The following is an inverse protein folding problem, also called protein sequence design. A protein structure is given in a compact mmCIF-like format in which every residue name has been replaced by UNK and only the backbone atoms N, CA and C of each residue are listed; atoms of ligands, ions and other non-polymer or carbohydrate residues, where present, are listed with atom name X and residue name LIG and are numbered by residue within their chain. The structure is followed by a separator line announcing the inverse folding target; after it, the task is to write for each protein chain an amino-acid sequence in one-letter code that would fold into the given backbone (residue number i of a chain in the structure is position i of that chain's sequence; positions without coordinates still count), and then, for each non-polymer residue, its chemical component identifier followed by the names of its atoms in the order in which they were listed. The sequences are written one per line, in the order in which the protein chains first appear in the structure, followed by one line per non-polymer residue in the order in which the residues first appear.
data_IF_832356095016
#
_entry.id   IF_832356095016
#
_cell.length_a   1.000
_cell.length_b   1.000
_cell.length_c   1.000
_cell.angle_alpha   90.00
_cell.angle_beta   90.00
_cell.angle_gamma   90.00
#
_symmetry.space_group_name_H-M   'P 1'
#
loop_
_entity.id
_entity.type
_entity.pdbx_description
1 polymer ?
#
# COMPACT_ATOMS: atom_id res chain seq x y z
N UNK A 1 -13.55 0.99 -0.39
CA UNK A 1 -12.18 1.87 -0.45
C UNK A 1 -11.36 1.91 0.90
N UNK A 2 -10.19 1.11 0.64
CA UNK A 2 -9.01 1.07 1.81
C UNK A 2 -7.97 2.05 2.22
N UNK A 3 -7.72 2.77 3.18
CA UNK A 3 -6.52 3.56 3.62
C UNK A 3 -5.87 2.98 3.91
N UNK A 4 -4.61 3.03 3.69
CA UNK A 4 -2.93 2.77 4.19
C UNK A 4 -2.06 3.69 4.64
N UNK A 5 -2.06 3.50 6.22
CA UNK A 5 -0.84 4.51 6.40
C UNK A 5 0.29 3.98 6.00
N UNK A 6 1.33 4.41 5.47
CA UNK A 6 2.44 3.98 4.77
C UNK A 6 3.75 5.37 5.44
N UNK A 7 4.62 4.90 6.04
CA UNK A 7 6.04 5.95 6.41
C UNK A 7 6.97 5.67 5.27
N UNK A 8 6.79 6.99 4.74
CA UNK A 8 7.24 7.60 3.67
C UNK A 8 8.36 8.45 3.90
N UNK A 9 9.24 8.51 3.19
CA UNK A 9 10.48 9.30 3.35
C UNK A 9 10.91 10.80 2.75
N UNK A 10 11.15 11.53 3.13
CA UNK A 10 10.97 12.73 2.92
C UNK A 10 12.16 12.96 2.96
N UNK A 11 12.82 14.43 1.21
CA UNK A 11 13.93 14.89 1.23
C UNK A 11 14.65 15.65 2.51
N UNK A 12 13.89 15.92 3.91
CA UNK A 12 14.55 16.19 4.71
C UNK A 12 14.67 15.12 6.20
N UNK A 13 15.17 13.85 5.55
CA UNK A 13 15.18 12.85 6.42
C UNK A 13 13.79 12.53 7.05
N UNK A 14 12.77 13.21 7.18
CA UNK A 14 11.84 12.64 7.80
C UNK A 14 10.86 11.76 7.41
N UNK A 15 10.38 11.06 8.24
CA UNK A 15 9.39 9.98 7.90
C UNK A 15 8.29 10.22 8.37
N UNK A 16 7.41 10.28 7.45
CA UNK A 16 6.14 11.14 8.25
C UNK A 16 4.70 9.69 7.39
N UNK A 17 4.04 9.28 8.26
CA UNK A 17 2.83 9.31 8.11
C UNK A 17 1.72 9.41 6.68
N UNK A 18 1.62 8.82 5.89
CA UNK A 18 0.97 9.36 4.17
C UNK A 18 0.13 8.35 4.36
N UNK A 19 -1.53 9.02 4.46
CA UNK A 19 -2.71 7.87 4.05
C UNK A 19 -2.57 7.42 2.67
N UNK A 20 -2.22 6.81 1.87
CA UNK A 20 -2.92 5.83 0.53
C UNK A 20 -4.05 5.48 0.60
N UNK A 21 -4.73 6.02 0.12
CA UNK A 21 -6.53 5.55 -0.55
C UNK A 21 -6.30 4.45 -1.74
N UNK A 22 -6.42 3.15 -1.26
CA UNK A 22 -6.51 2.26 -2.47
C UNK A 22 -7.88 1.87 -2.38
N UNK A 23 -8.37 2.34 -3.49
CA UNK A 23 -9.88 2.49 -4.47
C UNK A 23 -9.66 1.01 -5.40
N UNK A 24 -10.80 0.24 -5.84
CA UNK A 24 -10.97 -0.17 -6.95
C UNK A 24 -10.04 0.41 -8.58
N UNK A 25 -8.91 0.22 -8.70
CA UNK A 25 -8.39 0.92 -9.70
C UNK A 25 -9.04 0.33 -11.19
N UNK A 26 -9.31 1.28 -11.91
CA UNK A 26 -9.32 0.50 -13.22
C UNK A 26 -8.03 -0.39 -14.01
N UNK A 27 -8.90 -1.78 -14.34
CA UNK A 27 -7.85 -2.77 -14.57
C UNK A 27 -6.40 -2.22 -15.23
N UNK A 28 -6.19 -1.25 -15.72
CA UNK A 28 -4.90 -1.12 -16.90
C UNK A 28 -4.02 -0.33 -15.41
N UNK A 29 -4.40 0.43 -14.53
CA UNK A 29 -3.49 1.05 -13.88
C UNK A 29 -3.30 0.85 -12.08
N UNK A 30 -1.79 1.08 -11.65
CA UNK A 30 -1.38 0.84 -10.70
C UNK A 30 -1.78 1.67 -9.21
N UNK A 31 -2.82 1.01 -8.25
CA UNK A 31 -4.23 1.52 -7.55
C UNK A 31 -3.03 2.88 -6.88
N UNK A 32 -1.66 2.78 -6.63
CA UNK A 32 -1.23 4.11 -6.06
C UNK A 32 -0.31 4.85 -7.01
N UNK A 33 -0.18 4.30 -8.34
CA UNK A 33 0.50 5.14 -9.16
C UNK A 33 0.74 7.03 -8.76
N UNK A 34 -0.77 6.95 -8.91
CA UNK A 34 -1.41 8.75 -9.16
C UNK A 34 -1.07 9.71 -7.75
N UNK A 35 -0.71 8.41 -6.84
CA UNK A 35 -0.79 8.97 -5.55
C UNK A 35 1.08 8.80 -4.75
N UNK A 36 1.69 7.98 -5.97
CA UNK A 36 3.04 8.27 -5.62
C UNK A 36 3.90 8.93 -6.05
N UNK A 37 3.31 9.52 -7.86
CA UNK A 37 3.79 10.38 -8.73
C UNK A 37 2.95 11.90 -7.90
N UNK A 38 2.18 11.98 -7.42
CA UNK A 38 2.14 13.48 -6.57
C UNK A 38 2.74 13.23 -5.46
N UNK A 39 2.70 12.12 -4.65
CA UNK A 39 3.88 12.45 -3.65
C UNK A 39 5.06 13.36 -3.88
N UNK A 40 5.74 12.48 -4.96
CA UNK A 40 6.99 12.34 -4.89
C UNK A 40 7.37 13.68 -5.79
N UNK A 41 6.52 14.55 -6.29
CA UNK A 41 6.39 15.85 -7.33
C UNK A 41 5.61 17.17 -6.33
N UNK A 42 4.82 16.62 -5.47
CA UNK A 42 4.26 18.03 -4.60
C UNK A 42 4.83 17.88 -3.03
N UNK A 43 5.11 16.65 -2.62
CA UNK A 43 5.74 16.61 -1.05
C UNK A 43 7.78 16.54 -1.20
N UNK A 44 7.81 15.46 -2.23
CA UNK A 44 9.24 15.35 -2.56
C UNK A 44 9.76 14.35 -1.95
N UNK A 45 8.33 13.31 -1.54
CA UNK A 45 8.47 12.44 -0.76
C UNK A 45 8.82 10.60 -1.81
N UNK A 46 9.21 9.96 -1.27
CA UNK A 46 9.48 8.90 -1.86
C UNK A 46 8.69 7.46 -0.38
N UNK A 47 7.98 6.31 -1.30
CA UNK A 47 7.60 5.51 -0.53
C UNK A 47 8.68 4.53 -0.42
N UNK A 48 8.28 3.55 0.50
CA UNK A 48 9.35 2.42 0.62
C UNK A 48 8.99 1.19 -0.76
N UNK A 49 10.42 1.07 -1.15
CA UNK A 49 9.89 -0.29 -2.26
C UNK A 49 8.92 -1.23 -1.62
N UNK A 50 9.15 -1.92 -0.56
CA UNK A 50 8.60 -2.97 -0.14
C UNK A 50 7.43 -2.68 -0.11
N UNK A 51 6.56 -1.23 0.59
CA UNK A 51 5.29 -1.30 -0.17
C UNK A 51 4.62 -1.37 -1.36
N UNK A 52 5.68 -0.44 -2.45
CA UNK A 52 5.47 -0.54 -3.57
C UNK A 52 5.28 -1.81 -4.10
N UNK A 53 6.09 -2.69 -3.57
CA UNK A 53 6.49 -4.07 -4.86
C UNK A 53 5.04 -4.83 -3.95
N UNK A 54 4.71 -4.79 -2.50
CA UNK A 54 3.27 -5.48 -1.94
C UNK A 54 2.13 -5.26 -2.65
N UNK A 55 1.96 -3.98 -2.83
CA UNK A 55 0.47 -3.40 -3.61
C UNK A 55 0.72 -4.20 -5.19
N UNK A 56 1.83 -3.99 -5.40
CA UNK A 56 2.28 -4.60 -7.30
C UNK A 56 1.31 -6.01 -7.13
N UNK A 57 2.23 -6.86 -5.97
CA UNK A 57 1.65 -8.37 -6.15
C UNK A 57 0.48 -8.45 -5.96
N UNK A 58 -0.14 -7.65 -4.36
CA UNK A 58 -1.56 -7.85 -4.51
C UNK A 58 -2.55 -7.53 -5.52
N UNK A 59 -2.13 -6.32 -6.53
CA UNK A 59 -2.66 -6.42 -7.75
C UNK A 59 -2.65 -7.32 -8.87
N UNK A 60 -1.35 -7.76 -8.99
CA UNK A 60 -1.74 -8.71 -9.84
C UNK A 60 -2.36 -9.80 -9.28
N UNK A 61 -2.58 -10.21 -8.39
CA UNK A 61 -3.53 -11.21 -7.80
C UNK A 61 -5.01 -11.14 -7.82
N UNK A 62 -5.15 -9.53 -7.59
CA UNK A 62 -6.35 -9.30 -7.64
C UNK A 62 -6.85 -9.53 -9.10
N UNK A 63 -6.03 -8.91 -10.02
CA UNK A 63 -6.44 -9.21 -11.46
C UNK A 63 -6.56 -10.74 -12.20
N UNK A 64 -5.58 -11.02 -11.52
CA UNK A 64 -5.52 -13.02 -11.55
C UNK A 64 -7.15 -13.82 -10.91
N UNK A 65 -7.48 -13.54 -9.72
CA UNK A 65 -8.22 -13.89 -8.99
C UNK A 65 -9.92 -13.24 -9.81
N UNK A 66 -9.97 -12.13 -10.15
CA UNK A 66 -10.74 -11.17 -10.56
C UNK A 66 -11.53 -11.14 -9.49
N UNK A 67 -10.78 -10.93 -8.39
CA UNK A 67 -11.35 -10.57 -6.95
C UNK A 67 -10.82 -8.74 -6.57
N UNK A 68 -11.27 -7.83 -5.95
CA UNK A 68 -11.40 -6.77 -5.62
C UNK A 68 -9.86 -6.40 -4.98
N UNK A 69 -8.99 -5.80 -4.99
CA UNK A 69 -7.88 -4.93 -4.26
C UNK A 69 -8.23 -4.66 -3.50
N UNK A 70 -8.84 -4.20 -3.05
CA UNK A 70 -9.57 -3.79 -1.89
C UNK A 70 -9.27 -4.77 -0.69
N UNK A 71 -9.82 -5.80 -0.76
CA UNK A 71 -10.02 -7.34 -0.33
C UNK A 71 -8.53 -7.73 0.20
N UNK A 72 -8.19 -7.45 -0.83
CA UNK A 72 -6.85 -8.34 -0.56
C UNK A 72 -5.68 -7.69 -0.17
N UNK A 73 -5.92 -6.39 -0.02
CA UNK A 73 -4.93 -5.24 0.69
C UNK A 73 -6.00 -5.19 2.61
N UNK A 74 -6.63 -5.08 2.78
CA UNK A 74 -7.38 -5.21 3.91
C UNK A 74 -7.29 -6.38 4.21
N UNK A 75 -6.97 -7.71 3.66
CA UNK A 75 -6.43 -8.95 4.09
C UNK A 75 -4.99 -8.83 4.57
N UNK A 76 -4.05 -8.25 3.66
CA UNK A 76 -2.60 -8.31 4.10
C UNK A 76 -2.51 -7.36 4.85
N UNK A 77 -3.21 -6.30 5.16
CA UNK A 77 -3.20 -5.00 6.24
C UNK A 77 -3.40 -6.16 7.47
N UNK A 78 -4.88 -6.59 7.77
CA UNK A 78 -4.92 -7.81 8.84
C UNK A 78 -3.90 -8.47 9.16
N UNK A 79 -3.47 -9.37 8.19
CA UNK A 79 -1.62 -10.42 8.23
C UNK A 79 -0.14 -9.27 8.88
N UNK A 80 -0.70 -7.84 7.92
CA UNK A 80 0.44 -7.44 8.70
C UNK A 80 0.22 -6.89 9.63
N UNK A 81 -0.37 -6.55 10.47
CA UNK A 81 -1.17 -6.36 11.61
C UNK A 81 -1.17 -7.51 12.99
N UNK A 82 -1.24 -8.47 12.14
CA UNK A 82 -1.08 -9.91 12.89
C UNK A 82 0.19 -10.16 13.42
N UNK A 83 1.26 -9.79 12.12
CA UNK A 83 2.13 -10.06 12.22
C UNK A 83 3.23 -9.46 13.76
N UNK A 84 2.46 -8.02 14.04
CA UNK A 84 2.88 -7.56 14.96
C UNK A 84 2.37 -7.44 16.15
N UNK A 85 2.32 -8.87 16.68
CA UNK A 85 1.49 -9.86 18.24
C UNK A 85 2.59 -10.85 17.51
N UNK A 86 3.86 -11.04 18.40
CA UNK A 86 4.62 -11.88 18.91
C UNK A 86 3.99 -12.76 20.10
N UNK A 87 2.86 -13.62 19.59
CA UNK A 87 2.30 -14.64 21.04
C UNK A 87 0.76 -15.05 20.05
N UNK A 88 0.58 -16.53 19.96
CA UNK A 88 0.03 -17.30 20.61
C UNK A 88 0.13 -18.59 20.10
N UNK A 89 1.19 -19.05 20.96
CA UNK A 89 1.24 -21.01 20.80
C UNK A 89 0.26 -21.02 21.29
N UNK A 90 -0.38 -22.68 20.40
CA UNK A 90 -0.73 -23.32 21.01
C UNK A 90 -2.39 -23.56 20.90
#
# INVERSE_FOLDING_TARGET
MQTLMVPCTFDDDETAMFPFRVGQPCADAHPLEQQLAWLARERGGQAPQEIVDSLTQLQRLAVEQSTKLEDLVAHAMREAAVFSVPGSPS
#
